data_IF_006356395367
#
_entry.id   IF_006356395367
#
_cell.length_a   1.000
_cell.length_b   1.000
_cell.length_c   1.000
_cell.angle_alpha   90.00
_cell.angle_beta   90.00
_cell.angle_gamma   90.00
#
_symmetry.space_group_name_H-M   'P 1'
#
loop_
_entity.id
_entity.type
_entity.pdbx_description
1 polymer ?
#
# COMPACT_ATOMS: atom_id res chain seq x y z
N UNK A 1 -21.44 -2.88 -40.98
CA UNK A 1 -20.55 -3.76 -40.10
C UNK A 1 -20.29 -3.70 -38.78
N UNK A 2 -20.94 -3.95 -37.99
CA UNK A 2 -20.86 -3.41 -36.79
C UNK A 2 -19.73 -4.75 -36.28
N UNK A 3 -18.78 -4.27 -36.17
CA UNK A 3 -17.67 -5.31 -35.66
C UNK A 3 -17.73 -5.18 -33.99
N UNK A 4 -18.70 -6.06 -33.45
CA UNK A 4 -18.51 -6.60 -32.21
C UNK A 4 -16.65 -6.55 -31.49
N UNK A 5 -16.48 -5.23 -30.82
CA UNK A 5 -15.34 -5.44 -30.19
C UNK A 5 -15.27 -5.59 -29.11
N UNK A 6 -14.83 -7.02 -28.99
CA UNK A 6 -15.38 -7.44 -27.60
C UNK A 6 -14.04 -6.27 -26.63
N UNK A 7 -14.76 -5.69 -26.14
CA UNK A 7 -13.37 -5.01 -24.97
C UNK A 7 -12.44 -6.30 -24.31
N UNK A 8 -10.88 -6.03 -24.98
CA UNK A 8 -10.37 -6.90 -24.17
C UNK A 8 -10.02 -6.75 -22.53
N UNK A 9 -10.87 -8.14 -22.06
CA UNK A 9 -10.85 -8.05 -20.76
C UNK A 9 -9.42 -7.64 -20.07
N UNK A 10 -8.92 -6.75 -18.76
CA UNK A 10 -7.86 -7.02 -18.14
C UNK A 10 -7.25 -8.50 -17.47
N UNK A 11 -6.51 -8.38 -17.49
CA UNK A 11 -5.82 -9.88 -17.04
C UNK A 11 -5.01 -9.61 -16.13
N UNK A 12 -5.58 -9.98 -14.99
CA UNK A 12 -4.59 -9.90 -13.16
C UNK A 12 -3.95 -10.97 -13.30
N UNK A 13 -3.79 -11.64 -13.66
CA UNK A 13 -2.62 -13.45 -13.70
C UNK A 13 -1.14 -12.79 -14.05
N UNK A 14 -0.74 -13.69 -12.90
CA UNK A 14 0.86 -13.35 -12.83
C UNK A 14 1.22 -11.95 -12.57
N UNK A 15 0.50 -10.95 -12.24
CA UNK A 15 0.93 -9.48 -11.90
C UNK A 15 1.06 -9.68 -10.72
N UNK A 16 0.52 -10.31 -9.44
CA UNK A 16 0.60 -10.35 -8.00
C UNK A 16 0.96 -11.57 -7.48
N UNK A 17 1.48 -12.29 -7.17
CA UNK A 17 2.09 -11.17 -6.26
C UNK A 17 3.84 -11.20 -6.88
N UNK A 18 4.19 -11.74 -7.59
CA UNK A 18 5.46 -11.86 -8.89
C UNK A 18 6.21 -10.00 -8.92
N UNK A 19 5.18 -9.68 -9.79
CA UNK A 19 5.54 -8.07 -10.72
C UNK A 19 5.89 -7.25 -9.56
N UNK A 20 4.91 -7.31 -8.45
CA UNK A 20 4.84 -6.23 -6.97
C UNK A 20 6.13 -6.72 -6.04
N UNK A 21 6.67 -7.69 -6.07
CA UNK A 21 7.60 -8.30 -5.03
C UNK A 21 9.65 -7.55 -5.67
N UNK A 22 8.75 -8.37 -7.39
CA UNK A 22 10.24 -7.31 -7.65
C UNK A 22 10.61 -5.72 -7.92
N UNK A 23 9.53 -5.45 -8.60
CA UNK A 23 9.23 -3.73 -8.56
C UNK A 23 10.11 -2.72 -6.84
N UNK A 24 9.37 -4.34 -5.43
CA UNK A 24 10.02 -3.21 -4.69
C UNK A 24 11.09 -4.15 -4.20
N UNK A 25 11.77 -5.07 -4.41
CA UNK A 25 13.12 -5.19 -4.93
C UNK A 25 14.01 -3.97 -5.26
N UNK A 26 13.59 -3.47 -6.33
CA UNK A 26 14.12 -2.07 -7.06
C UNK A 26 14.74 -1.47 -6.01
N UNK A 27 14.04 -0.92 -5.23
CA UNK A 27 14.17 0.20 -3.88
C UNK A 27 15.81 -0.29 -3.22
N UNK A 28 16.26 -1.40 -3.63
CA UNK A 28 17.68 -2.05 -2.91
C UNK A 28 18.45 -1.17 -3.86
N UNK A 29 18.41 -1.21 -5.07
CA UNK A 29 19.11 -0.76 -6.25
C UNK A 29 19.31 0.31 -6.69
N UNK A 30 18.81 1.21 -5.99
CA UNK A 30 18.55 2.68 -6.33
C UNK A 30 19.72 3.76 -5.63
N UNK A 31 20.69 3.11 -6.49
CA UNK A 31 22.42 3.96 -6.14
C UNK A 31 22.80 3.80 -7.88
N UNK A 32 23.93 4.66 -7.68
CA UNK A 32 24.97 4.67 -9.22
C UNK A 32 24.59 5.84 -9.58
N UNK A 33 25.19 5.75 -11.47
CA UNK A 33 24.90 6.32 -12.20
C UNK A 33 23.54 7.22 -12.79
N UNK A 34 23.00 5.62 -12.82
CA UNK A 34 21.63 5.41 -12.89
C UNK A 34 20.40 6.24 -12.69
N UNK A 35 20.97 6.66 -10.92
CA UNK A 35 20.22 7.48 -10.01
C UNK A 35 19.75 8.50 -10.31
N UNK A 36 20.78 8.75 -10.56
CA UNK A 36 20.84 10.89 -11.21
C UNK A 36 20.41 10.99 -12.41
N UNK A 37 20.52 9.70 -13.42
CA UNK A 37 19.72 9.53 -14.47
C UNK A 37 18.36 9.85 -14.95
N UNK A 38 18.09 8.96 -13.78
CA UNK A 38 16.48 8.54 -13.04
C UNK A 38 15.74 9.85 -12.78
N UNK A 39 16.28 10.19 -12.23
CA UNK A 39 15.84 11.52 -11.06
C UNK A 39 15.94 12.58 -11.85
N UNK A 40 16.72 13.12 -13.51
CA UNK A 40 16.08 14.06 -13.87
C UNK A 40 15.05 13.86 -14.74
N UNK A 41 15.26 12.20 -15.26
CA UNK A 41 13.80 12.02 -16.03
C UNK A 41 12.76 12.28 -14.82
N UNK A 42 12.57 11.89 -14.02
CA UNK A 42 11.36 11.67 -13.02
C UNK A 42 10.93 13.46 -12.53
N UNK A 43 12.22 14.25 -12.11
CA UNK A 43 11.88 15.54 -12.26
C UNK A 43 10.86 16.34 -13.32
N UNK A 44 11.06 15.78 -14.83
CA UNK A 44 10.54 16.10 -15.75
C UNK A 44 9.57 15.56 -15.85
N UNK A 45 8.94 14.52 -15.77
CA UNK A 45 7.97 13.43 -15.80
C UNK A 45 6.88 14.17 -14.72
N UNK A 46 7.29 14.27 -13.19
CA UNK A 46 6.53 15.24 -12.36
C UNK A 46 6.31 16.47 -13.41
N UNK A 47 7.36 17.72 -13.51
CA UNK A 47 7.08 18.95 -14.46
C UNK A 47 5.88 18.92 -15.94
N UNK A 48 5.66 17.86 -16.16
CA UNK A 48 4.79 17.10 -17.33
C UNK A 48 3.31 16.95 -16.66
N UNK A 49 3.15 16.26 -15.70
CA UNK A 49 1.88 16.11 -15.37
C UNK A 49 1.17 16.63 -14.15
N UNK A 50 1.78 17.49 -13.78
CA UNK A 50 1.38 18.61 -12.26
C UNK A 50 1.33 20.02 -12.93
N UNK A 51 0.18 20.67 -12.96
CA UNK A 51 0.08 22.27 -12.73
C UNK A 51 0.47 22.73 -11.16
N UNK A 52 0.15 22.28 -10.56
CA UNK A 52 0.19 22.92 -8.96
C UNK A 52 1.74 22.04 -8.43
N UNK A 53 2.13 22.86 -7.79
CA UNK A 53 3.46 23.36 -7.30
C UNK A 53 3.78 22.61 -5.52
N UNK A 54 3.26 20.96 -5.74
CA UNK A 54 3.68 20.55 -4.28
C UNK A 54 4.92 19.78 -4.63
N UNK A 55 6.33 20.08 -4.12
CA UNK A 55 7.35 19.43 -4.25
C UNK A 55 7.29 18.48 -3.49
N UNK A 56 6.77 16.93 -3.91
CA UNK A 56 7.01 15.92 -2.60
C UNK A 56 7.71 15.05 -3.16
N UNK A 57 8.77 14.75 -2.32
CA UNK A 57 9.82 13.69 -2.60
C UNK A 57 9.54 12.73 -3.00
N UNK A 58 8.43 12.42 -2.16
CA UNK A 58 8.09 10.77 -2.81
C UNK A 58 7.52 10.41 -3.78
N UNK A 59 7.20 11.31 -5.11
CA UNK A 59 6.77 11.14 -6.31
C UNK A 59 8.13 10.96 -6.89
N UNK A 60 9.25 11.69 -6.66
CA UNK A 60 10.67 11.14 -7.32
C UNK A 60 11.00 9.81 -6.78
N UNK A 61 10.89 9.75 -5.65
CA UNK A 61 11.04 7.84 -5.34
C UNK A 61 10.59 6.95 -5.78
N UNK A 62 9.40 7.12 -5.85
CA UNK A 62 8.20 6.03 -6.56
C UNK A 62 9.03 6.20 -8.43
N UNK A 63 8.71 7.60 -8.83
CA UNK A 63 8.91 7.32 -10.09
C UNK A 63 10.37 6.99 -10.66
N UNK A 64 11.47 7.21 -9.32
CA UNK A 64 12.89 6.70 -10.33
C UNK A 64 13.00 4.59 -9.53
N UNK A 65 12.00 4.25 -8.57
CA UNK A 65 11.72 2.88 -8.57
C UNK A 65 11.12 2.10 -9.82
N UNK A 66 10.59 2.76 -10.49
CA UNK A 66 9.49 2.62 -11.46
C UNK A 66 10.37 2.22 -12.96
N UNK A 67 11.32 3.48 -13.14
CA UNK A 67 12.45 3.44 -13.66
C UNK A 67 13.59 1.94 -14.09
N UNK A 68 13.87 1.94 -12.33
CA UNK A 68 14.48 0.75 -12.12
C UNK A 68 13.89 -0.43 -12.43
N UNK A 69 12.63 -0.21 -12.28
CA UNK A 69 11.89 -1.75 -12.53
C UNK A 69 11.84 -1.78 -13.89
N UNK A 70 11.51 -0.60 -14.94
CA UNK A 70 11.55 -1.47 -16.29
C UNK A 70 12.72 -1.52 -16.74
N UNK A 71 14.11 -1.25 -15.91
CA UNK A 71 15.37 -1.80 -16.91
C UNK A 71 15.51 -3.13 -15.70
N UNK A 72 15.13 -3.59 -14.84
CA UNK A 72 14.71 -5.24 -14.34
C UNK A 72 14.10 -5.65 -15.71
N UNK A 73 13.00 -4.95 -16.08
CA UNK A 73 12.23 -6.01 -16.92
C UNK A 73 13.37 -6.33 -18.43
N UNK A 74 13.96 -5.15 -18.81
CA UNK A 74 14.73 -5.24 -20.25
C UNK A 74 16.06 -6.46 -20.00
N UNK A 75 16.76 -6.34 -18.47
CA UNK A 75 17.22 -7.54 -18.08
C UNK A 75 17.21 -8.74 -18.39
N UNK A 76 15.39 -9.20 -18.02
CA UNK A 76 15.20 -10.69 -17.52
C UNK A 76 14.42 -10.69 -19.14
N UNK A 77 14.96 -10.27 -20.02
CA UNK A 77 14.18 -11.00 -22.04
C UNK A 77 13.76 -12.48 -22.30
N UNK A 78 14.11 -12.93 -20.95
CA UNK A 78 13.79 -14.98 -21.64
C UNK A 78 12.75 -14.78 -20.48
N UNK A 79 11.89 -13.97 -19.76
CA UNK A 79 10.80 -14.26 -18.78
C UNK A 79 9.64 -14.39 -19.66
N UNK A 80 8.66 -15.51 -19.41
CA UNK A 80 7.72 -15.86 -20.05
C UNK A 80 6.43 -14.81 -20.07
N UNK A 81 6.80 -13.68 -18.61
CA UNK A 81 5.85 -13.26 -18.24
C UNK A 81 5.97 -11.26 -18.60
N UNK A 82 6.76 -11.18 -19.57
CA UNK A 82 6.97 -9.62 -19.99
C UNK A 82 5.36 -8.66 -19.73
N UNK A 83 4.23 -9.12 -20.36
CA UNK A 83 3.19 -8.60 -21.06
C UNK A 83 2.71 -7.86 -19.06
N UNK A 84 2.63 -8.91 -18.11
CA UNK A 84 2.40 -8.48 -16.98
C UNK A 84 3.44 -7.59 -16.12
N UNK A 85 4.70 -7.86 -16.44
CA UNK A 85 5.66 -6.84 -15.67
C UNK A 85 5.28 -5.30 -16.31
N UNK A 86 4.79 -5.50 -18.21
CA UNK A 86 4.66 -4.29 -18.36
C UNK A 86 2.93 -3.82 -17.93
N UNK A 87 2.12 -4.79 -17.73
CA UNK A 87 0.90 -4.17 -17.09
C UNK A 87 1.11 -3.43 -15.87
N UNK A 88 1.85 -4.08 -14.74
CA UNK A 88 2.23 -3.65 -13.71
C UNK A 88 2.83 -2.08 -13.69
N UNK A 89 3.67 -2.14 -14.79
CA UNK A 89 4.92 -0.57 -14.66
C UNK A 89 3.59 0.10 -15.26
N UNK A 90 2.97 0.34 -16.43
CA UNK A 90 1.90 1.54 -16.29
C UNK A 90 0.74 1.56 -15.25
N UNK A 91 0.01 0.67 -14.77
CA UNK A 91 -0.46 0.76 -13.69
C UNK A 91 -0.11 1.47 -12.37
N UNK A 92 1.45 1.02 -11.82
CA UNK A 92 2.28 2.02 -11.38
C UNK A 92 2.33 3.64 -11.84
N UNK A 93 2.68 3.94 -13.42
CA UNK A 93 2.80 5.04 -13.82
C UNK A 93 1.50 5.82 -13.91
N UNK A 94 0.66 5.52 -13.86
CA UNK A 94 -0.68 5.90 -13.77
C UNK A 94 -1.30 6.54 -12.42
N UNK A 95 -0.91 5.17 -11.36
CA UNK A 95 -0.92 5.48 -10.16
C UNK A 95 -0.16 6.62 -9.28
N UNK A 96 0.81 7.19 -9.85
CA UNK A 96 1.67 8.30 -9.86
C UNK A 96 0.93 9.75 -10.00
N UNK A 97 0.44 9.23 -11.46
CA UNK A 97 0.10 10.57 -11.61
C UNK A 97 -1.32 10.80 -11.33
N UNK A 98 -2.31 9.98 -10.64
CA UNK A 98 -3.26 10.08 -10.43
C UNK A 98 -2.74 10.66 -8.60
N UNK A 99 -2.12 9.99 -8.06
CA UNK A 99 -1.91 10.20 -6.57
C UNK A 99 -1.32 11.33 -6.35
N UNK A 100 -0.65 12.23 -6.97
CA UNK A 100 -0.09 13.11 -6.84
C UNK A 100 -0.59 14.12 -7.55
N UNK A 101 -2.21 14.26 -8.38
CA UNK A 101 -2.92 15.18 -8.75
C UNK A 101 -2.52 15.63 -10.48
N UNK A 102 -1.80 14.38 -10.95
CA UNK A 102 -1.17 14.95 -11.88
C UNK A 102 -2.02 14.63 -13.17
N UNK A 103 -2.19 14.55 -14.69
CA UNK A 103 -2.86 14.12 -15.43
C UNK A 103 -2.20 13.78 -16.52
N UNK A 104 -2.20 12.83 -17.75
CA UNK A 104 -1.98 12.36 -18.76
C UNK A 104 -3.08 11.52 -19.44
N UNK A 105 -4.11 11.35 -19.07
CA UNK A 105 -4.95 10.43 -20.09
C UNK A 105 -4.50 8.92 -19.51
N UNK A 106 -4.71 8.52 -20.87
CA UNK A 106 -4.65 6.85 -21.37
C UNK A 106 -3.11 6.12 -20.26
N UNK A 107 -2.47 5.33 -20.10
CA UNK A 107 -1.27 4.75 -20.30
C UNK A 107 0.00 4.75 -20.66
N UNK A 108 -0.74 4.91 -22.09
CA UNK A 108 0.32 5.13 -23.16
C UNK A 108 0.47 6.80 -23.42
N UNK A 109 -0.50 7.92 -23.02
CA UNK A 109 0.14 9.18 -22.85
C UNK A 109 1.09 9.49 -21.78
N UNK A 110 0.72 8.95 -20.85
CA UNK A 110 1.70 9.19 -19.48
C UNK A 110 3.28 8.23 -19.65
N UNK A 111 3.60 7.08 -20.42
CA UNK A 111 4.69 7.14 -20.90
C UNK A 111 5.43 8.01 -21.91
N UNK A 112 4.49 8.16 -23.15
CA UNK A 112 5.24 9.15 -23.95
C UNK A 112 5.61 10.29 -23.00
N UNK A 113 4.60 10.99 -21.93
CA UNK A 113 5.27 11.92 -21.21
C UNK A 113 6.55 11.64 -20.31
N UNK A 114 6.42 10.42 -19.88
CA UNK A 114 8.04 9.99 -19.07
C UNK A 114 9.20 9.83 -20.37
N UNK A 115 9.18 9.37 -21.57
CA UNK A 115 9.50 9.13 -22.24
C UNK A 115 10.59 10.56 -23.16
N UNK A 116 9.68 11.57 -23.17
CA UNK A 116 9.76 12.98 -23.41
C UNK A 116 11.44 13.52 -22.77
N UNK A 117 12.30 13.62 -24.03
CA UNK A 117 13.60 14.47 -23.41
C UNK A 117 13.47 15.84 -23.79
N UNK A 118 14.07 16.90 -22.42
CA UNK A 118 14.34 17.83 -22.36
C UNK A 118 15.51 18.46 -23.05
N UNK A 119 16.69 17.12 -22.47
CA UNK A 119 17.89 17.37 -23.29
C UNK A 119 18.11 16.00 -23.82
N UNK A 120 19.26 16.27 -25.35
CA UNK A 120 19.41 15.22 -25.89
C UNK A 120 19.97 14.05 -25.17
N UNK A 121 20.86 14.53 -24.42
CA UNK A 121 22.16 13.77 -23.70
C UNK A 121 21.56 13.06 -22.42
N UNK A 122 20.18 12.74 -22.45
CA UNK A 122 19.57 11.86 -21.51
C UNK A 122 19.65 10.60 -21.83
N UNK A 123 19.62 9.40 -21.04
CA UNK A 123 19.29 8.12 -20.95
C UNK A 123 18.11 8.10 -21.80
N UNK A 124 17.93 6.91 -22.36
CA UNK A 124 16.59 6.55 -23.67
C UNK A 124 15.78 5.87 -22.79
N UNK A 125 14.46 5.58 -22.13
CA UNK A 125 13.80 4.74 -22.08
C UNK A 125 13.35 4.20 -22.52
N UNK A 126 13.70 2.68 -22.12
CA UNK A 126 13.08 1.68 -23.28
C UNK A 126 11.77 1.30 -23.52
N UNK A 127 11.98 1.31 -24.76
CA UNK A 127 10.41 0.24 -25.61
C UNK A 127 9.91 -0.87 -25.54
N UNK A 128 10.63 -1.58 -24.57
CA UNK A 128 9.77 -2.91 -23.97
C UNK A 128 8.65 -3.17 -23.70
N UNK A 129 7.82 -2.02 -23.05
CA UNK A 129 6.49 -2.02 -22.86
C UNK A 129 5.59 -1.58 -24.04
N UNK A 130 6.24 -0.38 -24.71
CA UNK A 130 5.22 -0.30 -25.83
C UNK A 130 4.64 -1.53 -26.60
N UNK A 131 4.95 -2.50 -26.75
CA UNK A 131 4.63 -3.78 -27.31
C UNK A 131 3.21 -4.06 -26.57
N UNK A 132 3.23 -3.68 -24.56
CA UNK A 132 2.28 -4.58 -24.10
C UNK A 132 1.49 -3.28 -23.41
N UNK A 133 1.28 -2.31 -24.44
CA UNK A 133 0.04 -1.09 -23.94
C UNK A 133 -1.19 -2.15 -23.38
N UNK A 134 -1.65 -1.73 -22.49
CA UNK A 134 -2.88 -2.20 -21.86
C UNK A 134 -3.49 -0.91 -21.45
N UNK A 135 -4.71 -0.51 -21.52
CA UNK A 135 -5.52 0.60 -21.41
C UNK A 135 -6.01 0.26 -19.35
N UNK A 136 -5.59 1.01 -18.68
CA UNK A 136 -5.88 0.76 -17.58
C UNK A 136 -6.71 1.86 -17.20
N UNK A 137 -7.85 1.59 -17.02
CA UNK A 137 -9.23 2.86 -17.22
C UNK A 137 -9.02 3.04 -15.31
N UNK A 138 -9.99 3.73 -14.91
CA UNK A 138 -10.17 3.98 -13.19
C UNK A 138 -10.83 2.50 -12.46
N UNK A 139 -10.83 1.89 -13.31
CA UNK A 139 -11.44 0.63 -12.47
C UNK A 139 -10.79 -0.73 -12.14
N UNK A 140 -9.49 -0.63 -12.94
CA UNK A 140 -8.36 -1.40 -13.19
C UNK A 140 -7.59 -0.85 -12.26
N UNK A 141 -7.61 0.34 -12.05
CA UNK A 141 -6.62 1.27 -11.35
C UNK A 141 -6.82 1.00 -9.73
N UNK A 142 -8.28 0.80 -9.16
CA UNK A 142 -9.13 0.65 -8.13
C UNK A 142 -8.89 -1.14 -7.94
N UNK A 143 -8.93 -1.68 -8.44
CA UNK A 143 -8.66 -3.20 -8.13
C UNK A 143 -7.12 -3.44 -7.77
N UNK A 144 -6.35 -2.62 -8.91
CA UNK A 144 -4.90 -3.21 -8.38
C UNK A 144 -4.49 -2.59 -7.55
N UNK A 145 -5.11 -1.34 -6.78
CA UNK A 145 -4.88 -0.53 -5.97
C UNK A 145 -5.07 -1.42 -4.62
N UNK A 146 -6.41 -2.23 -4.50
CA UNK A 146 -6.85 -3.16 -3.38
C UNK A 146 -5.93 -4.25 -3.50
N UNK A 147 -5.96 -4.55 -4.71
CA UNK A 147 -4.55 -6.05 -4.41
C UNK A 147 -3.41 -5.65 -3.89
N UNK A 148 -2.71 -4.45 -4.28
CA UNK A 148 -1.52 -4.37 -3.71
C UNK A 148 -1.88 -4.24 -2.16
N UNK A 149 -2.50 -3.19 -1.61
CA UNK A 149 -2.85 -2.97 -0.34
C UNK A 149 -3.08 -4.60 0.49
N UNK A 150 -3.75 -5.22 -0.18
CA UNK A 150 -3.85 -6.91 0.36
C UNK A 150 -2.81 -7.30 0.68
N UNK A 151 -1.44 -7.75 -0.61
CA UNK A 151 -0.32 -7.97 -0.95
C UNK A 151 0.34 -7.31 0.60
N UNK A 152 0.47 -6.12 0.67
CA UNK A 152 1.43 -5.11 1.66
C UNK A 152 0.78 -5.62 2.99
N UNK A 153 -0.72 -5.37 3.38
CA UNK A 153 -0.51 -6.50 4.46
C UNK A 153 -0.57 -7.68 4.79
N UNK A 154 -0.23 -8.38 3.91
CA UNK A 154 0.48 -9.91 4.12
C UNK A 154 1.92 -10.11 4.36
N UNK A 155 2.69 -9.41 3.69
CA UNK A 155 3.70 -9.05 3.89
C UNK A 155 3.99 -8.61 5.23
N UNK A 156 3.34 -7.91 5.90
CA UNK A 156 3.10 -7.95 7.35
C UNK A 156 3.20 -8.72 8.79
N UNK A 157 2.36 -9.64 7.98
CA UNK A 157 1.88 -10.54 8.72
C UNK A 157 3.33 -11.95 8.92
N UNK A 158 4.36 -11.56 7.84
CA UNK A 158 5.64 -12.30 8.17
C UNK A 158 6.00 -11.94 9.51
N UNK A 159 5.97 -10.93 10.57
CA UNK A 159 6.12 -10.70 11.63
C UNK A 159 4.89 -10.96 12.58
N UNK A 160 5.11 -11.87 13.75
CA UNK A 160 4.35 -12.35 14.31
C UNK A 160 3.26 -11.16 15.39
N UNK A 161 4.27 -9.90 15.65
CA UNK A 161 3.84 -8.73 16.04
C UNK A 161 2.87 -7.95 15.11
N UNK A 162 2.52 -8.31 14.15
CA UNK A 162 2.04 -7.57 13.01
C UNK A 162 0.77 -8.12 12.67
N UNK A 163 0.21 -9.01 13.20
CA UNK A 163 -0.76 -10.02 12.81
C UNK A 163 -1.95 -9.81 14.36
N UNK A 164 -2.53 -8.69 13.66
CA UNK A 164 -3.62 -8.12 14.57
C UNK A 164 -4.60 -8.12 13.73
N UNK A 165 -6.35 -7.95 14.40
CA UNK A 165 -7.85 -8.38 14.18
C UNK A 165 -7.78 -6.86 13.09
N UNK A 166 -7.40 -5.85 13.41
CA UNK A 166 -7.51 -4.60 12.73
C UNK A 166 -6.88 -4.80 10.80
N UNK A 167 -6.42 -5.11 10.82
CA UNK A 167 -5.26 -5.67 9.70
C UNK A 167 -6.20 -6.55 9.00
N UNK A 168 -6.64 -7.69 9.80
CA UNK A 168 -7.07 -8.35 8.99
C UNK A 168 -8.67 -8.17 8.75
N UNK A 169 -8.60 -7.05 9.00
CA UNK A 169 -10.53 -6.80 9.42
C UNK A 169 -10.79 -6.07 7.74
N UNK A 170 -9.52 -5.01 7.23
CA UNK A 170 -8.73 -4.22 6.07
C UNK A 170 -8.70 -4.70 5.39
N UNK A 171 -8.12 -6.36 5.52
CA UNK A 171 -8.01 -6.80 3.56
C UNK A 171 -9.72 -7.91 3.63
N UNK A 172 -10.51 -8.23 4.73
CA UNK A 172 -11.70 -8.51 4.36
C UNK A 172 -12.40 -7.31 3.80
N UNK A 173 -12.37 -6.14 4.00
CA UNK A 173 -13.31 -5.25 4.08
C UNK A 173 -12.64 -4.79 2.38
N UNK A 174 -11.30 -5.56 1.48
CA UNK A 174 -10.85 -4.98 0.28
C UNK A 174 -11.35 -5.94 -0.86
N UNK A 175 -11.24 -7.38 0.24
CA UNK A 175 -11.93 -9.01 -0.44
C UNK A 175 -13.32 -8.80 -0.90
N UNK A 176 -13.92 -8.13 0.32
CA UNK A 176 -15.44 -8.11 0.04
C UNK A 176 -15.83 -7.42 -0.50
N UNK A 177 -15.07 -5.82 -1.32
CA UNK A 177 -15.40 -4.84 -2.36
C UNK A 177 -14.71 -5.45 -3.30
N UNK A 178 -13.42 -6.86 -3.54
CA UNK A 178 -13.23 -7.08 -4.86
C UNK A 178 -14.12 -7.96 -5.06
N UNK A 179 -15.10 -8.75 -4.40
CA UNK A 179 -15.84 -9.87 -4.60
C UNK A 179 -17.21 -9.19 -5.40
N UNK A 180 -17.42 -8.04 -4.48
CA UNK A 180 -18.44 -7.61 -5.26
C UNK A 180 -18.37 -6.62 -6.58
N UNK A 181 -17.19 -6.88 -7.45
CA UNK A 181 -17.17 -5.52 -8.67
C UNK A 181 -17.91 -6.70 -9.07
N UNK A 182 -18.51 -5.39 -10.16
CA UNK A 182 -19.12 -5.78 -11.30
C UNK A 182 -18.42 -6.96 -12.87
N UNK A 183 -19.11 -7.76 -13.03
CA UNK A 183 -18.93 -8.89 -13.66
C UNK A 183 -17.89 -9.06 -14.98
N UNK A 184 -17.63 -7.39 -15.02
CA UNK A 184 -16.19 -7.13 -16.31
C UNK A 184 -15.31 -8.00 -16.46
N UNK A 185 -14.87 -8.12 -14.80
CA UNK A 185 -13.27 -8.40 -15.12
C UNK A 185 -13.18 -10.10 -14.52
N UNK A 186 -14.33 -11.02 -14.13
CA UNK A 186 -14.45 -11.98 -13.62
C UNK A 186 -13.13 -12.86 -14.20
N UNK A 187 -12.93 -13.36 -14.57
CA UNK A 187 -11.83 -14.97 -14.41
C UNK A 187 -10.44 -14.90 -14.64
N UNK A 188 -9.73 -13.93 -14.31
CA UNK A 188 -8.60 -13.10 -13.81
C UNK A 188 -8.93 -12.84 -13.04
N UNK A 189 -9.44 -11.65 -12.30
CA UNK A 189 -9.47 -11.87 -10.83
C UNK A 189 -9.95 -12.55 -9.55
N UNK A 190 -10.64 -13.02 -10.10
CA UNK A 190 -11.52 -14.52 -9.36
C UNK A 190 -10.51 -15.23 -9.00
N UNK A 191 -9.44 -15.62 -10.24
CA UNK A 191 -8.29 -16.63 -10.03
C UNK A 191 -7.23 -15.95 -8.89
N UNK A 192 -7.11 -14.70 -9.10
CA UNK A 192 -6.23 -13.78 -8.05
C UNK A 192 -7.34 -13.90 -6.60
N UNK A 193 -7.92 -13.65 -6.58
CA UNK A 193 -8.54 -13.66 -5.84
C UNK A 193 -8.55 -15.15 -4.60
N UNK A 194 -8.46 -16.33 -5.12
CA UNK A 194 -8.14 -17.65 -4.91
C UNK A 194 -7.08 -17.71 -4.33
N UNK A 195 -5.61 -16.92 -5.40
CA UNK A 195 -4.73 -16.76 -4.85
C UNK A 195 -4.22 -16.10 -3.47
N UNK A 196 -4.69 -15.39 -2.94
CA UNK A 196 -4.91 -14.70 -1.98
C UNK A 196 -5.49 -15.30 -0.63
N UNK A 197 -7.44 -16.08 -0.99
CA UNK A 197 -7.83 -16.96 -0.30
C UNK A 197 -6.19 -18.25 -0.19
N UNK A 198 -5.60 -18.45 -0.51
CA UNK A 198 -4.90 -19.69 -0.80
C UNK A 198 -3.52 -19.10 1.13
N UNK A 199 -3.40 -18.11 0.41
CA UNK A 199 -2.53 -17.75 1.29
C UNK A 199 -2.66 -17.13 2.89
N UNK A 200 -4.11 -16.90 2.77
CA UNK A 200 -4.76 -16.73 4.05
C UNK A 200 -5.19 -17.91 4.43
N UNK A 201 -5.31 -19.22 4.05
CA UNK A 201 -5.73 -20.52 4.67
C UNK A 201 -4.86 -21.05 5.42
N UNK A 202 -3.16 -20.13 4.72
CA UNK A 202 -1.98 -20.96 5.37
C UNK A 202 -1.60 -20.23 6.78
N UNK A 203 -2.46 -19.67 7.19
CA UNK A 203 -2.41 -18.52 8.22
C UNK A 203 -2.97 -19.18 9.37
N UNK A 204 -4.59 -20.03 8.53
CA UNK A 204 -5.18 -20.49 9.85
C UNK A 204 -4.27 -21.48 10.30
N UNK A 205 -3.53 -22.60 9.57
CA UNK A 205 -2.74 -23.09 10.09
C UNK A 205 -1.42 -23.05 10.57
N UNK A 206 -0.82 -21.90 10.65
CA UNK A 206 0.78 -21.04 10.80
C UNK A 206 0.63 -20.61 11.84
N UNK A 207 -0.64 -20.12 12.16
CA UNK A 207 -0.87 -19.43 13.39
C UNK A 207 -1.58 -19.66 14.67
N UNK A 208 -2.05 -20.92 14.81
CA UNK A 208 -2.67 -21.90 15.53
C UNK A 208 -1.85 -22.09 16.86
N UNK A 209 -0.18 -21.77 16.48
CA UNK A 209 0.56 -22.06 17.82
C UNK A 209 1.26 -20.81 18.13
N UNK A 210 0.57 -19.66 17.38
CA UNK A 210 1.32 -18.10 17.48
C UNK A 210 0.46 -17.77 18.81
N UNK A 211 1.50 -17.42 19.97
CA UNK A 211 0.48 -16.15 21.21
C UNK A 211 0.12 -14.94 20.34
N UNK A 212 0.37 -14.21 18.95
CA UNK A 212 -0.17 -13.01 19.11
C UNK A 212 -1.35 -13.88 17.25
N UNK A 213 -1.16 -14.78 17.32
CA UNK A 213 -2.16 -15.38 16.12
C UNK A 213 -3.06 -16.24 16.52
N UNK A 214 -3.26 -16.70 17.59
CA UNK A 214 -4.26 -16.79 18.21
C UNK A 214 -5.50 -16.16 18.24
N UNK A 215 -5.43 -15.02 19.12
CA UNK A 215 -6.75 -13.94 19.13
C UNK A 215 -7.60 -13.83 17.73
N UNK A 216 -6.55 -13.50 16.80
CA UNK A 216 -6.93 -13.03 14.89
C UNK A 216 -7.54 -14.51 14.91
N UNK A 217 -6.75 -15.64 14.47
CA UNK A 217 -7.38 -16.67 14.42
C UNK A 217 -8.93 -16.99 14.76
N UNK A 218 -9.57 -16.30 15.70
CA UNK A 218 -10.97 -16.74 16.21
C UNK A 218 -11.92 -15.58 15.39
N UNK A 219 -11.24 -14.40 15.23
CA UNK A 219 -11.65 -13.63 13.70
C UNK A 219 -11.75 -14.26 12.69
N UNK A 220 -10.98 -14.84 12.24
CA UNK A 220 -10.91 -15.45 10.97
C UNK A 220 -11.93 -16.47 11.10
N UNK A 221 -11.84 -17.45 11.71
CA UNK A 221 -12.68 -18.77 11.81
C UNK A 221 -14.21 -18.81 11.64
N UNK A 222 -14.58 -17.48 12.35
CA UNK A 222 -16.54 -17.12 12.30
C UNK A 222 -16.21 -16.97 10.79
N UNK A 223 -16.14 -15.72 10.33
CA UNK A 223 -16.19 -14.98 9.03
C UNK A 223 -16.03 -16.10 7.41
N UNK A 224 -14.71 -16.57 7.25
CA UNK A 224 -14.16 -17.51 6.22
C UNK A 224 -14.93 -18.60 6.60
N UNK A 225 -15.57 -19.44 7.21
CA UNK A 225 -16.47 -20.32 7.25
C UNK A 225 -17.57 -20.28 5.90
N UNK A 226 -18.25 -19.19 6.14
CA UNK A 226 -19.00 -18.74 5.17
C UNK A 226 -18.74 -18.32 3.76
N UNK A 227 -17.78 -17.90 3.40
CA UNK A 227 -16.71 -17.78 2.02
C UNK A 227 -16.46 -19.09 1.71
N UNK A 228 -16.24 -19.82 1.86
CA UNK A 228 -15.81 -21.10 1.67
C UNK A 228 -16.70 -21.99 1.20
N UNK A 229 -18.39 -22.06 1.87
CA UNK A 229 -19.47 -22.59 1.84
C UNK A 229 -19.71 -22.22 0.23
N UNK A 230 -19.73 -20.22 0.16
CA UNK A 230 -20.29 -19.99 -1.15
C UNK A 230 -19.12 -20.57 -2.29
N UNK A 231 -18.04 -20.91 -2.23
CA UNK A 231 -17.00 -21.32 -3.94
C UNK A 231 -17.35 -23.05 -3.55
N UNK A 232 -17.91 -23.22 -2.88
CA UNK A 232 -18.08 -24.87 -2.96
C UNK A 232 -18.96 -25.05 -3.37
N UNK A 233 -20.21 -24.81 -3.23
CA UNK A 233 -21.56 -24.50 -3.91
C UNK A 233 -21.60 -23.82 -4.77
N UNK A 234 -20.93 -22.79 -5.72
CA UNK A 234 -21.15 -22.82 -6.73
C UNK A 234 -20.23 -23.55 -7.75
N UNK A 235 -19.70 -23.93 -7.59
CA UNK A 235 -18.22 -25.45 -8.28
C UNK A 235 -19.18 -26.54 -8.27
N UNK A 236 -20.21 -26.89 -7.36
CA UNK A 236 -21.32 -28.32 -7.34
C UNK A 236 -22.24 -27.65 -8.50
N UNK A 237 -22.80 -26.64 -8.33
CA UNK A 237 -23.74 -25.59 -9.07
C UNK A 237 -23.55 -25.89 -10.46
N UNK A 238 -22.41 -25.58 -10.85
CA UNK A 238 -21.90 -25.02 -12.77
C UNK A 238 -21.07 -27.07 -12.59
N UNK A 239 -20.71 -27.47 -11.91
CA UNK A 239 -21.05 -28.84 -12.55
C UNK A 239 -21.77 -30.03 -12.25
N UNK A 240 -22.78 -29.98 -11.38
CA UNK A 240 -24.43 -30.56 -11.57
C UNK A 240 -24.77 -29.84 -13.70
N UNK A 241 -24.76 -28.93 -13.81
CA UNK A 241 -25.38 -28.11 -15.22
C UNK A 241 -24.50 -28.88 -16.36
N UNK A 242 -23.21 -29.90 -15.54
CA UNK A 242 -22.68 -30.41 -16.79
C UNK A 242 -22.62 -31.87 -17.02
N UNK A 243 -22.87 -32.57 -15.71
CA UNK A 243 -23.00 -34.31 -15.34
C UNK A 243 -24.82 -34.46 -15.00
N UNK A 244 -25.23 -34.08 -15.18
CA UNK A 244 -27.19 -34.69 -15.59
C UNK A 244 -26.82 -35.56 -16.98
N UNK A 245 -26.15 -36.47 -16.88
CA UNK A 245 -26.56 -38.03 -17.28
C UNK A 245 -24.82 -38.86 -16.26
N UNK A 246 -25.48 -39.20 -15.44
CA UNK A 246 -25.37 -40.27 -14.62
C UNK A 246 -25.25 -40.27 -13.61
N UNK A 247 -25.76 -41.47 -12.99
CA UNK A 247 -26.54 -41.42 -11.71
C UNK A 247 -25.98 -42.29 -10.36
N UNK A 248 -25.89 -42.05 -9.23
CA UNK A 248 -26.37 -43.01 -7.89
C UNK A 248 -25.70 -42.67 -6.97
N UNK A 249 -26.13 -42.38 -6.04
CA UNK A 249 -25.83 -42.61 -4.39
C UNK A 249 -24.87 -42.79 -3.37
N UNK A 250 -24.90 -41.93 -2.50
CA UNK A 250 -24.95 -42.10 -0.78
C UNK A 250 -25.24 -41.31 -0.36
N UNK A 251 -25.77 -40.64 0.64
CA UNK A 251 -25.80 -39.53 1.97
C UNK A 251 -25.53 -40.22 3.11
N UNK A 252 -24.28 -39.66 3.79
CA UNK A 252 -24.41 -40.12 4.96
C UNK A 252 -23.76 -38.69 6.19
N UNK A 253 -24.20 -38.96 7.02
CA UNK A 253 -24.64 -37.60 8.13
C UNK A 253 -23.04 -37.96 8.61
N UNK A 254 -22.41 -36.64 9.36
CA UNK A 254 -21.83 -36.33 10.38
C UNK A 254 -22.02 -34.90 11.04
N UNK A 255 -22.85 -35.26 12.37
CA UNK A 255 -22.90 -34.66 13.26
C UNK A 255 -22.14 -34.80 14.64
N UNK A 256 -20.98 -34.19 15.35
CA UNK A 256 -20.78 -33.79 16.60
C UNK A 256 -20.05 -32.85 17.04
N UNK A 257 -20.88 -31.63 17.83
CA UNK A 257 -20.66 -31.88 19.24
C UNK A 257 -19.54 -30.82 19.49
N UNK A 258 -19.85 -29.64 19.77
CA UNK A 258 -19.19 -28.57 20.46
C UNK A 258 -19.63 -28.28 21.74
N UNK A 259 -18.13 -29.07 22.66
CA UNK A 259 -18.68 -28.50 24.24
C UNK A 259 -18.86 -27.45 24.40
N UNK A 260 -19.30 -26.61 25.28
CA UNK A 260 -19.39 -25.20 25.60
C UNK A 260 -18.41 -25.29 26.80
N UNK A 261 -17.26 -24.24 26.93
CA UNK A 261 -16.34 -24.29 28.21
C UNK A 261 -16.72 -22.44 28.65
N UNK A 262 -17.52 -22.26 29.32
CA UNK A 262 -17.31 -21.50 30.34
C UNK A 262 -16.34 -20.47 30.81
N UNK A 263 -16.07 -19.81 30.60
CA UNK A 263 -14.98 -18.96 31.26
C UNK A 263 -15.54 -17.89 32.60
N UNK A 264 -14.73 -18.45 33.20
CA UNK A 264 -14.96 -17.88 34.67
C UNK A 264 -15.06 -15.97 34.33
N UNK A 265 -15.87 -15.02 34.52
CA UNK A 265 -15.61 -13.84 35.13
C UNK A 265 -14.17 -13.23 36.34
N UNK A 266 -13.46 -12.52 36.09
CA UNK A 266 -12.36 -12.07 36.89
C UNK A 266 -11.15 -11.97 36.86
N UNK A 267 -10.49 -10.70 36.58
CA UNK A 267 -9.07 -10.36 37.06
C UNK A 267 -9.01 -9.27 35.73
N UNK A 268 -9.34 -7.73 35.76
CA UNK A 268 -8.80 -6.94 35.37
C UNK A 268 -8.34 -5.49 35.89
N UNK A 269 -8.08 -5.94 37.12
CA UNK A 269 -7.30 -5.03 38.15
C UNK A 269 -5.51 -5.31 37.98
N UNK A 270 -4.77 -6.36 37.27
CA UNK A 270 -3.61 -6.81 37.04
C UNK A 270 -2.54 -6.15 36.41
N UNK A 271 -2.91 -5.32 35.15
CA UNK A 271 -2.31 -5.23 34.21
C UNK A 271 -1.69 -3.65 34.32
N UNK A 272 -2.24 -2.75 35.24
CA UNK A 272 -1.28 -1.51 35.11
C UNK A 272 -0.42 -1.96 36.17
N UNK A 273 -0.34 -2.85 37.17
CA UNK A 273 0.67 -3.23 38.28
C UNK A 273 2.00 -3.52 37.34
N UNK A 274 2.00 -4.48 36.30
CA UNK A 274 3.11 -4.70 35.49
C UNK A 274 3.61 -3.91 34.72
N UNK A 275 2.66 -2.91 34.19
CA UNK A 275 3.23 -1.82 33.30
C UNK A 275 4.67 -0.78 34.36
N UNK A 276 3.82 -0.76 35.62
CA UNK A 276 5.06 0.44 36.27
C UNK A 276 6.36 -0.75 36.63
N UNK A 277 6.26 -1.44 36.50
CA UNK A 277 7.17 -2.45 37.60
C UNK A 277 8.59 -2.57 36.37
N UNK A 278 7.62 -2.92 34.73
CA UNK A 278 8.73 -3.00 33.89
C UNK A 278 9.29 -1.56 33.36
N UNK A 279 8.88 -0.77 33.35
CA UNK A 279 9.37 0.69 33.74
C UNK A 279 10.25 1.03 34.53
N UNK A 280 10.17 0.42 35.81
CA UNK A 280 11.14 0.53 36.51
C UNK A 280 12.02 -0.16 36.68
N UNK A 281 12.06 -1.36 35.82
CA UNK A 281 13.38 -2.57 35.84
C UNK A 281 14.39 -1.61 35.04
N UNK A 282 13.07 -1.34 33.31
CA UNK A 282 14.10 -0.40 32.64
C UNK A 282 15.00 0.97 33.01
N UNK A 283 14.27 1.46 33.75
CA UNK A 283 14.82 3.09 34.58
C UNK A 283 16.37 2.12 35.67
N UNK A 284 16.11 1.22 36.43
CA UNK A 284 17.49 0.79 36.88
C UNK A 284 18.60 0.04 36.30
N UNK A 285 18.17 -0.52 34.71
CA UNK A 285 19.01 -0.80 33.84
C UNK A 285 19.34 0.04 32.80
N UNK A 286 18.54 0.87 32.46
CA UNK A 286 18.96 2.38 32.08
C UNK A 286 20.04 2.82 33.12
N UNK A 287 20.15 2.74 34.48
CA UNK A 287 21.29 3.54 34.94
C UNK A 287 22.16 3.13 35.39
N UNK A 288 22.34 1.79 35.52
CA UNK A 288 23.34 0.73 36.59
C UNK A 288 23.83 0.03 35.03
N UNK A 289 23.68 -0.04 33.62
CA UNK A 289 24.06 -0.63 32.64
C UNK A 289 24.90 0.58 31.72
N UNK A 290 26.14 0.04 31.84
CA UNK A 290 27.34 0.95 30.78
C UNK A 290 27.01 1.47 29.47
N UNK A 291 25.68 1.07 29.16
CA UNK A 291 24.72 1.64 27.82
C UNK A 291 24.29 2.98 27.86
N UNK A 292 24.57 3.64 28.95
CA UNK A 292 24.17 4.97 29.22
C UNK A 292 25.27 5.94 28.58
N UNK A 293 26.15 5.69 27.72
CA UNK A 293 26.99 6.23 26.80
C UNK A 293 27.10 6.15 25.58
N UNK A 294 26.02 4.61 25.48
CA UNK A 294 25.72 4.61 23.77
C UNK A 294 24.07 5.80 23.47
N UNK A 295 23.33 5.99 24.44
CA UNK A 295 21.85 7.14 24.11
C UNK A 295 22.46 8.48 24.28
N UNK A 296 23.64 8.41 25.42
CA UNK A 296 23.95 10.05 25.57
C UNK A 296 23.84 10.85 23.62
N UNK A 297 24.58 10.30 23.20
CA UNK A 297 24.37 11.32 22.03
C UNK A 297 23.45 11.52 20.97
N UNK A 298 22.09 10.43 21.47
CA UNK A 298 20.86 10.52 21.16
C UNK A 298 20.24 11.30 21.49
N UNK A 299 20.45 11.01 22.88
CA UNK A 299 19.34 11.73 24.03
C UNK A 299 19.94 13.70 23.56
N UNK A 300 21.30 14.02 23.39
CA UNK A 300 21.61 15.05 23.29
C UNK A 300 20.89 15.54 21.94
N UNK A 301 20.90 15.12 20.46
CA UNK A 301 20.72 15.62 19.57
C UNK A 301 19.03 16.17 19.73
N UNK A 302 18.22 14.81 20.36
CA UNK A 302 16.97 14.83 20.84
C UNK A 302 16.63 16.73 21.40
N UNK A 303 17.20 16.87 22.72
CA UNK A 303 17.63 18.21 22.94
C UNK A 303 18.01 19.29 22.69
N UNK A 304 18.99 18.44 20.79
CA UNK A 304 19.08 19.80 20.40
C UNK A 304 18.11 20.08 19.24
N UNK A 305 17.03 19.25 18.87
CA UNK A 305 15.59 19.45 18.21
C UNK A 305 14.88 20.42 18.28
N UNK A 306 14.64 20.17 19.75
CA UNK A 306 13.74 20.78 20.78
C UNK A 306 14.06 22.16 20.85
N UNK A 307 14.88 22.37 21.67
CA UNK A 307 15.88 23.82 21.30
C UNK A 307 16.06 24.89 20.04
N UNK A 308 15.63 23.84 18.39
CA UNK A 308 16.13 24.69 17.43
C UNK A 308 14.18 25.25 17.65
N UNK A 309 13.15 23.77 17.89
CA UNK A 309 12.37 24.55 17.51
C UNK A 309 11.34 25.82 18.57
N UNK A 310 12.12 25.71 19.79
CA UNK A 310 11.65 27.06 20.55
C UNK A 310 12.41 28.36 19.90
N UNK A 311 13.23 28.35 19.34
CA UNK A 311 14.00 29.20 18.74
C UNK A 311 13.15 29.89 17.66
N UNK A 312 12.35 28.90 16.79
CA UNK A 312 11.62 28.91 15.75
C UNK A 312 9.79 30.10 16.37
N UNK A 313 9.59 29.00 17.63
CA UNK A 313 8.71 29.78 17.94
C UNK A 313 8.77 31.19 18.58
N UNK A 314 10.13 31.18 19.15
CA UNK A 314 10.24 32.58 19.81
C UNK A 314 10.12 33.59 18.68
N UNK A 315 10.57 33.36 17.53
CA UNK A 315 10.95 34.40 16.21
C UNK A 315 9.63 34.46 16.10
N UNK A 316 8.74 33.58 15.94
CA UNK A 316 7.29 33.84 15.65
C UNK A 316 6.38 34.76 16.64
N UNK A 317 6.81 34.60 17.72
CA UNK A 317 5.93 35.36 18.73
C UNK A 317 6.43 36.97 18.86
N UNK A 318 7.63 36.79 18.63
CA UNK A 318 8.04 38.11 17.90
C UNK A 318 7.62 39.16 16.91
N UNK A 319 7.69 38.21 16.12
CA UNK A 319 6.75 38.73 15.01
C UNK A 319 5.43 39.29 14.88
N UNK A 320 4.96 38.84 15.77
CA UNK A 320 2.98 39.13 16.17
C UNK A 320 3.50 40.13 17.31
N UNK A 321 4.40 40.35 18.06
CA UNK A 321 3.70 41.85 18.86
C UNK A 321 4.21 43.06 18.12
N UNK A 322 5.60 43.07 17.60
CA UNK A 322 5.58 43.70 16.37
C UNK A 322 5.00 44.08 15.06
N UNK A 323 4.15 43.39 14.95
CA UNK A 323 2.78 43.06 14.48
C UNK A 323 1.81 43.97 14.66
N UNK A 324 1.22 43.98 16.40
CA UNK A 324 0.18 44.42 16.77
C UNK A 324 0.91 46.08 17.01
N UNK A 325 2.11 45.90 17.77
CA UNK A 325 2.44 47.45 17.67
C UNK A 325 2.22 48.52 16.68
N UNK A 326 3.08 47.90 15.40
CA UNK A 326 2.81 48.50 14.58
C UNK A 326 1.35 49.25 13.46
N UNK A 327 0.28 48.30 14.17
CA UNK A 327 -1.04 48.44 13.81
C UNK A 327 -1.81 49.66 14.85
N UNK A 328 -1.14 49.50 15.99
CA UNK A 328 -1.96 50.63 16.65
C UNK A 328 -1.45 51.79 16.70
N UNK A 329 0.02 51.87 16.16
CA UNK A 329 0.84 53.56 16.39
C UNK A 329 0.08 54.22 15.18
N UNK A 330 -0.57 53.67 13.80
CA UNK A 330 -1.27 54.38 12.56
C UNK A 330 -2.49 54.72 12.94
N UNK A 331 -3.55 54.30 14.05
CA UNK A 331 -4.63 54.50 13.99
C UNK A 331 -4.92 55.18 14.88
N UNK A 332 -4.22 56.05 15.41
CA UNK A 332 -4.41 57.50 16.24
C UNK A 332 -3.70 58.72 15.56
N UNK A 333 -3.48 58.71 14.15
CA UNK A 333 -3.45 59.56 13.30
C UNK A 333 -4.30 60.37 12.84
N UNK A 334 -5.22 60.05 12.49
CA UNK A 334 -6.61 60.29 11.63
C UNK A 334 -7.61 60.86 13.31
N UNK A 335 -7.23 62.08 13.25
CA UNK A 335 -7.97 62.96 13.75
C UNK A 335 -7.51 64.28 14.06
N UNK A 336 -7.72 65.33 13.76
CA UNK A 336 -7.21 66.53 13.64
C UNK A 336 -6.63 67.13 12.61
N UNK A 337 -7.19 67.00 11.18
CA UNK A 337 -7.62 68.33 10.40
C UNK A 337 -8.85 68.78 10.73
N UNK A 338 -9.48 69.86 11.48
CA UNK A 338 -10.51 70.77 11.30
C UNK A 338 -9.88 72.07 10.85
N UNK A 339 -10.99 72.53 9.75
CA UNK A 339 -10.81 73.86 8.84
C UNK A 339 -10.32 74.66 9.90
N UNK A 340 -9.80 75.92 9.03
CA UNK A 340 -9.38 77.36 8.80
C UNK A 340 -8.79 77.66 7.78
#
# INVERSE_FOLDING_TARGET
>A
MATNNEESKFNFMGIFPECRNEYNKCRRKMHGKELTSYSMICSDFRNNIQKHYWLSVDIENICIQLLFYLHDIIKKKQNDNIEAHCNYFYYKLKYIAQKYGGYCGTAKNCYDVMRRKKDPKRVDISDVCLKHIVEIDNDVLKIMGYLEEIYELNDLFIQPIQRNASKVKKIEDYMDYLENYPDKYNGSLDQELDNVLKIYKSYLTSWSNCRYGKPVLQYFKKKWKDRNTFRITETIASTEISTREEASSSTEIITSAITAISASAGTSSGIIFFGFALIAIMFVLYKYTTYGSFLQPRVRMLKRRIRKENKHHKNLMDSFDRTYNNINYNDYRIAYTSED
#
